data_IF_848133298571
#
_entry.id   IF_848133298571
#
_cell.length_a   1.000
_cell.length_b   1.000
_cell.length_c   1.000
_cell.angle_alpha   90.00
_cell.angle_beta   90.00
_cell.angle_gamma   90.00
#
_symmetry.space_group_name_H-M   'P 1'
#
loop_
_entity.id
_entity.type
_entity.pdbx_description
1 polymer ?
#
# COMPACT_ATOMS: atom_id res chain seq x y z
N UNK A 1 3.78 17.91 -4.63
CA UNK A 1 3.87 17.47 -5.50
C UNK A 1 4.59 15.93 -5.67
N UNK A 2 5.42 15.65 -4.65
CA UNK A 2 6.25 14.39 -5.34
C UNK A 2 6.21 13.04 -3.91
N UNK A 3 5.23 13.69 -3.10
CA UNK A 3 4.97 13.01 -1.73
C UNK A 3 3.90 12.46 -1.74
N UNK A 4 3.60 11.16 -0.98
CA UNK A 4 2.19 10.58 -0.37
C UNK A 4 2.13 11.25 1.11
N UNK A 5 1.13 12.02 0.88
CA UNK A 5 0.44 12.35 2.44
C UNK A 5 -0.72 11.55 3.02
N UNK A 6 -0.37 11.12 4.47
CA UNK A 6 -1.67 10.24 4.86
C UNK A 6 -1.65 10.63 6.23
N UNK A 7 -3.15 10.20 6.64
CA UNK A 7 -3.18 10.80 8.49
C UNK A 7 -2.35 9.62 9.21
N UNK A 8 -1.71 10.15 10.20
CA UNK A 8 -1.28 9.23 11.31
C UNK A 8 -1.63 8.34 12.00
N UNK A 9 -3.05 8.64 12.36
CA UNK A 9 -4.29 7.85 13.22
C UNK A 9 -5.08 7.07 12.76
N UNK A 10 -5.42 7.78 11.34
CA UNK A 10 -6.09 6.90 9.76
C UNK A 10 -5.82 4.83 10.27
N UNK A 11 -6.75 4.43 10.06
CA UNK A 11 -6.53 3.47 9.09
C UNK A 11 -7.24 2.46 8.05
N UNK A 12 -6.78 2.00 6.69
CA UNK A 12 -7.39 2.11 5.71
C UNK A 12 -7.10 2.71 3.95
N UNK A 13 -6.42 3.71 4.31
CA UNK A 13 -5.94 4.39 3.32
C UNK A 13 -6.93 5.49 2.72
N UNK A 14 -7.93 6.08 3.46
CA UNK A 14 -8.70 7.07 3.36
C UNK A 14 -8.06 8.27 3.92
N UNK A 15 -8.29 9.35 3.17
CA UNK A 15 -7.52 10.64 3.60
C UNK A 15 -6.13 11.16 2.64
N UNK A 16 -5.58 10.31 2.19
CA UNK A 16 -4.03 9.88 1.29
C UNK A 16 -4.50 10.74 -0.13
N UNK A 17 -3.37 11.52 0.17
CA UNK A 17 -2.67 12.36 -1.18
C UNK A 17 -1.79 12.04 -1.64
N UNK A 18 -1.52 11.45 -3.15
CA UNK A 18 -0.73 10.84 -4.02
C UNK A 18 -0.16 12.13 -4.72
N UNK A 19 1.14 12.82 -4.03
CA UNK A 19 1.39 14.13 -4.75
C UNK A 19 1.62 13.95 -6.50
N UNK A 20 1.77 12.85 -7.11
CA UNK A 20 2.39 13.09 -8.41
C UNK A 20 1.12 12.59 -9.41
N UNK A 21 0.09 11.69 -8.89
CA UNK A 21 -1.44 12.09 -9.50
C UNK A 21 -2.28 12.68 -9.09
N UNK A 22 -2.11 13.69 -8.26
CA UNK A 22 -3.14 14.63 -7.34
C UNK A 22 -3.21 15.61 -8.63
N UNK A 23 -4.68 16.75 -8.40
CA UNK A 23 -4.88 17.99 -8.92
C UNK A 23 -4.32 18.74 -8.18
N UNK A 24 -4.10 20.04 -8.85
CA UNK A 24 -3.76 21.73 -7.74
C UNK A 24 -4.36 21.30 -6.53
N UNK A 25 -5.99 21.79 -7.25
CA UNK A 25 -6.62 21.73 -6.27
C UNK A 25 -6.54 21.15 -4.51
N UNK A 26 -6.97 19.95 -5.06
CA UNK A 26 -6.88 18.51 -4.29
C UNK A 26 -5.49 19.09 -2.94
N UNK A 27 -4.36 19.40 -3.64
CA UNK A 27 -3.32 19.87 -3.10
C UNK A 27 -3.43 20.70 -2.17
N UNK A 28 -4.47 21.93 -2.77
CA UNK A 28 -4.52 23.30 -1.77
C UNK A 28 -5.40 22.76 -0.48
N UNK A 29 -6.08 22.19 -1.13
CA UNK A 29 -6.99 21.63 0.28
C UNK A 29 -6.37 20.63 1.00
N UNK A 30 -5.32 19.85 0.63
CA UNK A 30 -4.37 18.87 1.61
C UNK A 30 -3.42 19.96 2.49
N UNK A 31 -2.74 21.16 2.13
CA UNK A 31 -2.32 21.83 2.43
C UNK A 31 -2.94 22.29 3.87
N UNK A 32 -4.46 23.19 3.41
CA UNK A 32 -4.79 23.28 4.57
C UNK A 32 -5.16 22.64 5.63
N UNK A 33 -5.59 21.61 5.46
CA UNK A 33 -5.93 20.39 6.29
C UNK A 33 -4.44 20.01 7.05
N UNK A 34 -3.60 20.26 6.87
CA UNK A 34 -1.90 20.21 7.03
C UNK A 34 -1.82 21.32 8.11
N UNK A 35 -2.04 22.26 7.70
CA UNK A 35 -1.93 23.73 8.62
C UNK A 35 -2.51 23.34 9.65
N UNK A 36 -4.10 22.99 9.36
CA UNK A 36 -4.69 22.71 10.84
C UNK A 36 -4.74 22.00 11.85
N UNK A 37 -3.49 20.80 11.28
CA UNK A 37 -3.74 19.87 12.46
C UNK A 37 -2.00 19.21 11.83
N UNK A 38 -0.81 19.76 11.47
CA UNK A 38 -0.22 19.58 11.41
C UNK A 38 0.57 17.82 11.77
N UNK A 39 0.51 17.54 12.99
CA UNK A 39 0.57 16.44 14.10
C UNK A 39 0.02 15.25 13.64
N UNK A 40 -1.45 15.56 12.84
CA UNK A 40 -1.93 14.27 12.14
C UNK A 40 -1.51 13.60 10.56
N UNK A 41 -0.38 14.39 10.31
CA UNK A 41 -0.19 13.67 9.13
C UNK A 41 1.27 13.78 8.84
N UNK A 42 1.43 13.02 8.21
CA UNK A 42 3.06 12.25 7.53
C UNK A 42 2.95 11.71 6.37
N UNK A 43 4.26 12.37 5.77
CA UNK A 43 4.46 12.40 4.33
C UNK A 43 5.77 11.58 4.16
N UNK A 44 5.67 10.98 3.12
CA UNK A 44 6.64 9.95 2.32
C UNK A 44 6.96 10.17 1.12
N UNK A 45 8.01 10.12 0.49
CA UNK A 45 8.45 9.64 -1.15
C UNK A 45 7.16 8.78 -1.25
N UNK A 46 7.15 9.12 -2.83
CA UNK A 46 6.36 8.40 -3.60
C UNK A 46 6.69 7.12 -4.01
N UNK A 47 6.26 6.12 -3.40
CA UNK A 47 7.35 4.66 -3.69
C UNK A 47 6.70 4.37 -4.84
N UNK A 48 7.28 2.83 -5.91
CA UNK A 48 7.16 2.89 -7.31
C UNK A 48 6.97 1.24 -6.41
N UNK A 49 5.64 0.87 -5.96
CA UNK A 49 5.20 -0.18 -5.47
C UNK A 49 5.69 -1.57 -6.88
N UNK A 50 6.04 -2.91 -6.15
CA UNK A 50 6.30 -3.92 -7.45
C UNK A 50 4.70 -4.39 -7.78
N UNK A 51 4.59 -5.02 -8.48
CA UNK A 51 3.89 -5.54 -9.42
C UNK A 51 3.79 -7.00 -9.53
N UNK A 52 2.34 -8.27 -9.52
CA UNK A 52 2.53 -8.77 -9.98
C UNK A 52 1.50 -9.49 -10.93
N UNK A 53 1.39 -10.57 -12.03
CA UNK A 53 0.33 -10.79 -12.77
C UNK A 53 -0.79 -11.15 -11.69
N UNK A 54 -2.11 -10.41 -12.42
CA UNK A 54 -3.98 -10.25 -11.74
C UNK A 54 -4.26 -11.30 -13.08
N UNK A 55 -5.24 -11.85 -12.80
CA UNK A 55 -5.68 -11.96 -13.64
C UNK A 55 -7.19 -11.64 -13.67
N UNK A 56 -7.78 -10.67 -14.65
CA UNK A 56 -9.05 -9.65 -14.53
C UNK A 56 -8.95 -9.67 -15.71
N UNK A 57 -10.64 -9.37 -15.93
CA UNK A 57 -11.44 -9.38 -17.33
C UNK A 57 -10.53 -10.23 -18.24
N UNK A 58 -10.80 -11.49 -18.02
CA UNK A 58 -9.81 -12.17 -18.89
C UNK A 58 -8.76 -12.11 -19.60
N UNK A 59 -8.07 -11.43 -18.69
CA UNK A 59 -6.38 -10.89 -18.95
C UNK A 59 -5.83 -10.87 -17.71
N UNK A 60 -4.24 -11.08 -18.19
CA UNK A 60 -3.64 -11.36 -17.13
C UNK A 60 -2.47 -9.72 -17.52
N UNK A 61 -2.96 -8.93 -16.53
CA UNK A 61 -2.29 -7.47 -16.15
C UNK A 61 -1.77 -7.18 -15.09
N UNK A 62 -0.57 -6.52 -15.11
CA UNK A 62 0.35 -5.91 -13.84
C UNK A 62 -0.68 -5.54 -12.89
N UNK A 63 -0.87 -5.39 -11.75
CA UNK A 63 -1.15 -4.87 -10.19
C UNK A 63 -0.16 -4.84 -9.20
N UNK A 64 -0.25 -3.60 -8.56
CA UNK A 64 0.51 -3.26 -7.84
C UNK A 64 0.19 -4.24 -6.25
N UNK A 65 1.33 -4.51 -6.11
CA UNK A 65 0.51 -5.06 -4.29
C UNK A 65 1.67 -4.46 -3.26
N UNK A 66 1.07 -4.87 -1.90
CA UNK A 66 1.77 -5.27 -0.70
C UNK A 66 1.96 -6.46 -0.37
N UNK A 67 2.53 -6.58 0.73
CA UNK A 67 2.93 -8.04 1.76
C UNK A 67 3.11 -7.44 3.01
N UNK A 68 2.30 -8.52 3.82
CA UNK A 68 2.45 -8.23 5.34
C UNK A 68 2.63 -9.50 5.72
N UNK A 69 4.26 -9.99 6.20
CA UNK A 69 4.28 -10.96 7.08
C UNK A 69 3.69 -10.78 8.50
N UNK A 70 4.01 -11.61 9.48
CA UNK A 70 3.48 -11.75 10.76
C UNK A 70 5.17 -11.91 11.13
N UNK A 71 5.62 -11.33 12.70
CA UNK A 71 6.70 -11.42 13.36
C UNK A 71 5.96 -11.96 14.96
N UNK A 72 6.28 -13.26 15.18
CA UNK A 72 6.15 -13.89 16.56
C UNK A 72 6.96 -13.39 17.35
N UNK A 73 6.66 -12.88 18.76
CA UNK A 73 7.84 -12.50 19.24
C UNK A 73 7.23 -13.61 21.15
N UNK A 74 8.79 -13.95 21.25
CA UNK A 74 8.36 -14.80 22.62
C UNK A 74 9.92 -14.43 23.30
N UNK A 75 10.24 -16.12 23.70
CA UNK A 75 11.86 -15.97 23.88
C UNK A 75 12.87 -15.82 22.87
N UNK A 76 12.31 -15.69 22.18
CA UNK A 76 12.97 -15.69 20.35
C UNK A 76 12.17 -14.77 19.38
N UNK A 77 13.03 -14.33 18.51
CA UNK A 77 11.65 -13.59 17.20
C UNK A 77 12.05 -14.62 16.20
N UNK A 78 10.23 -14.60 15.82
CA UNK A 78 10.12 -15.92 14.57
C UNK A 78 9.68 -14.96 13.41
N UNK A 79 9.57 -15.10 12.10
CA UNK A 79 8.85 -14.31 11.04
C UNK A 79 8.23 -16.03 10.60
N UNK A 80 6.87 -15.44 10.24
CA UNK A 80 6.07 -16.83 9.49
C UNK A 80 6.52 -16.74 8.19
N UNK A 81 6.75 -18.28 7.58
CA UNK A 81 6.89 -18.38 6.18
C UNK A 81 5.96 -18.43 5.61
N UNK A 82 5.45 -16.81 4.90
CA UNK A 82 3.86 -16.49 4.59
C UNK A 82 3.69 -14.94 4.98
N UNK A 83 2.48 -14.72 4.95
CA UNK A 83 1.86 -13.11 5.04
C UNK A 83 0.89 -12.80 4.33
N UNK A 84 -0.27 -11.93 4.27
CA UNK A 84 -0.93 -11.44 4.18
C UNK A 84 -0.99 -10.84 2.58
N UNK A 85 -0.68 -11.38 1.39
CA UNK A 85 -0.34 -10.42 0.24
C UNK A 85 -1.94 -9.32 -0.17
N UNK A 86 -1.82 -8.73 -0.15
CA UNK A 86 -3.05 -7.38 -0.67
C UNK A 86 -2.61 -7.36 -1.92
N UNK A 87 -3.50 -6.68 -2.92
CA UNK A 87 -3.91 -6.66 -4.58
C UNK A 87 -4.49 -5.24 -4.41
N UNK A 88 -4.15 -4.52 -5.67
CA UNK A 88 -4.89 -3.48 -5.81
C UNK A 88 -5.81 -3.41 -6.91
N UNK A 89 -6.50 -4.03 -7.18
CA UNK A 89 -7.55 -4.71 -8.40
C UNK A 89 -7.92 -3.46 -9.45
N UNK A 90 -8.24 -2.51 -9.27
CA UNK A 90 -8.42 -1.28 -9.80
C UNK A 90 -6.86 -0.92 -10.96
N UNK A 91 -6.88 -0.72 -12.58
CA UNK A 91 -5.47 -0.55 -13.14
C UNK A 91 -5.21 0.76 -12.70
N UNK A 92 -3.55 0.77 -12.18
CA UNK A 92 -3.05 1.79 -11.84
C UNK A 92 -3.09 2.35 -10.64
N UNK A 93 -4.19 1.58 -9.25
CA UNK A 93 -3.91 1.92 -8.46
C UNK A 93 -3.35 1.59 -7.33
N UNK A 94 -2.39 2.17 -6.25
CA UNK A 94 -2.10 1.92 -5.41
C UNK A 94 -2.81 1.79 -4.02
N UNK A 95 -3.56 1.57 -4.40
CA UNK A 95 -4.54 1.38 -2.64
C UNK A 95 -5.00 0.01 -3.41
N UNK A 96 -4.22 -0.80 -2.23
CA UNK A 96 -4.76 -2.37 -1.79
C UNK A 96 -5.65 -2.44 -0.15
N UNK A 97 -6.10 -1.78 -0.16
CA UNK A 97 -7.11 -1.80 0.85
C UNK A 97 -8.69 -2.51 0.64
N UNK A 98 -9.20 -3.82 1.90
CA UNK A 98 -9.85 -4.45 0.88
C UNK A 98 -11.47 -4.08 1.16
N UNK A 99 -11.50 -2.82 1.83
CA UNK A 99 -12.66 -2.16 1.57
C UNK A 99 -12.62 -0.88 0.45
N UNK A 100 -11.65 -0.75 -0.16
CA UNK A 100 -11.47 -0.25 -1.66
C UNK A 100 -11.99 -0.63 -2.29
N UNK A 101 -12.08 -2.26 -2.34
CA UNK A 101 -11.87 -2.89 -3.78
C UNK A 101 -10.61 -3.77 -4.35
N UNK A 102 -9.59 -3.49 -2.67
CA UNK A 102 -8.07 -4.65 -2.77
C UNK A 102 -9.02 -6.16 -2.52
N UNK A 103 -8.04 -6.93 -3.47
CA UNK A 103 -8.16 -8.15 -3.14
C UNK A 103 -6.76 -9.03 -2.28
N UNK A 104 -7.28 -9.84 -2.42
CA UNK A 104 -5.96 -10.97 -1.83
C UNK A 104 -5.50 -12.19 -2.26
N UNK A 105 -3.53 -11.94 -2.09
CA UNK A 105 -3.24 -13.53 -3.00
C UNK A 105 -2.74 -14.49 -1.90
N UNK A 106 -2.57 -15.65 -1.85
CA UNK A 106 -1.28 -16.47 -1.32
C UNK A 106 -0.03 -15.93 -1.20
N UNK A 107 0.32 -16.03 -0.52
CA UNK A 107 1.84 -15.84 -0.63
C UNK A 107 2.83 -17.29 -0.63
N UNK A 108 3.38 -17.48 -1.10
CA UNK A 108 4.74 -19.20 -1.25
C UNK A 108 5.91 -18.43 -1.31
N UNK A 109 6.29 -18.62 -0.09
CA UNK A 109 7.74 -18.72 0.09
C UNK A 109 8.68 -20.29 0.22
N UNK A 110 8.81 -19.97 -0.80
CA UNK A 110 9.55 -21.38 -1.69
C UNK A 110 11.11 -21.59 -0.78
N UNK A 111 11.74 -22.57 -0.40
CA UNK A 111 13.00 -23.11 0.08
C UNK A 111 13.58 -22.97 -0.80
N UNK A 112 14.95 -22.08 -1.37
CA UNK A 112 15.77 -21.96 -2.24
C UNK A 112 16.84 -23.24 -2.35
N UNK A 113 16.74 -24.15 -2.92
CA UNK A 113 18.00 -24.63 -3.11
C UNK A 113 19.05 -23.73 -3.26
N UNK A 114 20.07 -23.98 -1.78
CA UNK A 114 20.99 -22.54 -1.68
C UNK A 114 22.38 -23.63 -2.91
N UNK A 115 22.17 -23.13 -3.60
CA UNK A 115 23.11 -23.33 -4.90
C UNK A 115 25.03 -22.63 -3.56
#
# INVERSE_FOLDING_TARGET
DRLVVKPANESGGYGMLVGPHSTRARREEFAALIEKNPRNYIAQPTLSLSTAPTYIDDRVEPRHLDLRPFILQGKESWVTPGGLTRVALVKGSLVVNSSQGGGSKDTWIVEGSIK
#
